data_IF_325707633781
#
_entry.id   IF_325707633781
#
_cell.length_a   1.000
_cell.length_b   1.000
_cell.length_c   1.000
_cell.angle_alpha   90.00
_cell.angle_beta   90.00
_cell.angle_gamma   90.00
#
_symmetry.space_group_name_H-M   'P 1'
#
loop_
_entity.id
_entity.type
_entity.pdbx_description
1 polymer ?
#
# COMPACT_ATOMS: atom_id res chain seq x y z
N UNK A 1 -15.71 18.93 -9.31
CA UNK A 1 -14.23 19.48 -10.21
C UNK A 1 -14.13 20.38 -9.87
N UNK A 2 -13.04 21.53 -9.04
CA UNK A 2 -12.65 22.96 -9.59
C UNK A 2 -12.02 23.22 -10.92
N UNK A 3 -12.46 23.30 -12.02
CA UNK A 3 -11.85 24.01 -13.20
C UNK A 3 -12.54 24.85 -14.26
N UNK A 4 -11.76 25.63 -14.54
CA UNK A 4 -12.28 26.90 -15.21
C UNK A 4 -12.29 26.44 -16.63
N UNK A 5 -13.71 26.56 -16.80
CA UNK A 5 -14.41 26.32 -18.24
C UNK A 5 -14.65 27.94 -19.06
N UNK A 6 -14.53 28.51 -20.18
CA UNK A 6 -14.54 29.58 -20.88
C UNK A 6 -15.06 28.94 -22.24
N UNK A 7 -16.02 29.34 -22.74
CA UNK A 7 -16.48 29.31 -23.92
C UNK A 7 -15.27 30.48 -25.05
N UNK A 8 -14.78 29.73 -25.70
CA UNK A 8 -14.06 30.74 -26.31
C UNK A 8 -14.60 31.37 -27.91
N UNK A 9 -15.18 30.13 -28.65
CA UNK A 9 -15.65 30.26 -29.84
C UNK A 9 -17.17 29.48 -30.04
N UNK A 10 -17.69 29.03 -30.86
CA UNK A 10 -19.10 28.21 -31.43
C UNK A 10 -18.36 27.25 -31.74
N UNK A 11 -17.06 27.61 -32.93
CA UNK A 11 -17.19 26.57 -33.64
C UNK A 11 -16.02 25.87 -33.04
N UNK A 12 -15.30 23.88 -33.18
CA UNK A 12 -14.55 23.51 -32.96
C UNK A 12 -12.85 23.94 -32.82
N UNK A 13 -12.23 24.33 -31.67
CA UNK A 13 -10.97 24.83 -31.45
C UNK A 13 -10.07 23.37 -31.95
N UNK A 14 -9.13 23.84 -32.88
CA UNK A 14 -8.41 23.18 -33.72
C UNK A 14 -6.84 23.18 -33.54
N UNK A 15 -6.31 24.48 -32.82
CA UNK A 15 -4.99 25.16 -32.15
C UNK A 15 -4.87 25.49 -31.31
N UNK A 16 -3.67 25.49 -30.15
CA UNK A 16 -3.47 26.02 -29.12
C UNK A 16 -1.71 25.94 -29.19
N UNK A 17 -1.32 27.46 -29.01
CA UNK A 17 0.07 28.08 -28.64
C UNK A 17 0.06 29.11 -28.11
N UNK A 18 1.32 29.17 -26.84
CA UNK A 18 1.84 29.83 -25.71
C UNK A 18 2.86 30.66 -26.23
N UNK A 19 2.79 32.07 -26.02
CA UNK A 19 4.28 32.66 -26.03
C UNK A 19 5.01 32.19 -25.23
N UNK A 20 6.24 32.19 -25.53
CA UNK A 20 7.61 32.10 -24.68
C UNK A 20 7.51 32.78 -23.59
N UNK A 21 6.91 33.83 -23.03
CA UNK A 21 6.82 34.35 -21.84
C UNK A 21 5.17 33.75 -20.84
N UNK A 22 4.24 32.77 -21.46
CA UNK A 22 3.59 32.43 -20.91
C UNK A 22 1.99 33.19 -20.59
N UNK A 23 2.24 35.14 -20.56
CA UNK A 23 1.23 35.85 -20.84
C UNK A 23 0.12 34.98 -21.61
N UNK A 24 0.39 35.32 -23.09
CA UNK A 24 -0.53 35.10 -23.66
C UNK A 24 -0.65 34.17 -25.06
N UNK A 25 -2.04 33.18 -24.69
CA UNK A 25 -2.22 32.13 -25.47
C UNK A 25 -3.47 32.56 -26.68
N UNK A 26 -2.84 32.18 -27.84
CA UNK A 26 -3.34 31.82 -29.14
C UNK A 26 -4.22 30.61 -29.33
N UNK A 27 -6.09 30.42 -29.69
CA UNK A 27 -6.51 29.83 -29.92
C UNK A 27 -7.21 30.03 -31.11
N UNK A 28 -6.79 28.62 -31.75
CA UNK A 28 -7.39 28.76 -33.15
C UNK A 28 -8.58 27.50 -33.31
N UNK A 29 -9.67 28.28 -34.36
CA UNK A 29 -10.91 27.29 -34.74
C UNK A 29 -10.79 26.69 -36.00
N UNK A 30 -11.87 26.37 -36.34
CA UNK A 30 -12.25 25.39 -37.55
C UNK A 30 -12.58 26.29 -38.67
N UNK A 31 -13.15 27.62 -38.17
CA UNK A 31 -13.70 28.67 -38.95
C UNK A 31 -12.27 29.13 -39.45
N UNK A 32 -11.26 29.23 -39.10
CA UNK A 32 -9.97 29.92 -39.74
C UNK A 32 -9.58 31.10 -38.37
N UNK A 33 -10.75 31.29 -37.37
CA UNK A 33 -10.62 32.37 -36.67
C UNK A 33 -9.45 32.36 -35.55
N UNK A 34 -8.35 33.35 -34.65
CA UNK A 34 -7.33 33.43 -34.02
C UNK A 34 -7.85 33.85 -33.02
N UNK A 35 -7.93 33.41 -31.59
CA UNK A 35 -8.34 34.61 -30.35
C UNK A 35 -7.09 34.43 -29.90
N UNK A 36 -6.63 35.29 -29.04
CA UNK A 36 -5.80 35.95 -28.22
C UNK A 36 -6.15 35.62 -27.06
N UNK A 37 -6.28 34.92 -26.12
CA UNK A 37 -6.30 35.02 -24.48
C UNK A 37 -5.11 35.25 -23.38
N UNK A 38 -5.85 36.45 -22.93
CA UNK A 38 -4.45 36.83 -21.44
C UNK A 38 -4.83 35.74 -20.80
N UNK A 39 -3.87 35.17 -19.83
CA UNK A 39 -3.30 34.86 -18.60
C UNK A 39 -3.35 35.29 -17.45
N UNK A 40 -4.06 34.74 -16.18
CA UNK A 40 -3.76 35.73 -15.06
C UNK A 40 -2.39 35.32 -14.62
N UNK A 41 -2.25 36.12 -13.64
CA UNK A 41 -0.34 35.80 -12.92
C UNK A 41 -0.41 34.26 -12.27
N UNK A 42 -1.12 33.96 -11.51
CA UNK A 42 -1.23 32.91 -10.81
C UNK A 42 -1.44 31.60 -12.00
N UNK A 43 -1.06 31.47 -13.37
CA UNK A 43 -0.96 30.16 -14.11
C UNK A 43 0.30 30.64 -14.87
N UNK A 44 0.59 31.93 -14.68
CA UNK A 44 2.08 32.35 -15.33
C UNK A 44 3.22 31.89 -14.72
N UNK A 45 3.14 32.91 -13.59
CA UNK A 45 3.99 32.53 -12.45
C UNK A 45 4.09 31.64 -10.93
N UNK A 46 5.09 30.16 -11.54
CA UNK A 46 4.99 29.53 -10.68
C UNK A 46 4.99 29.52 -8.97
N UNK A 47 4.23 29.16 -8.61
CA UNK A 47 4.67 29.85 -6.70
C UNK A 47 5.79 28.65 -6.55
N UNK A 48 6.81 29.04 -5.65
CA UNK A 48 8.20 27.99 -5.11
C UNK A 48 7.46 26.76 -4.14
N UNK A 49 8.05 25.90 -5.10
CA UNK A 49 8.25 24.37 -5.01
C UNK A 49 7.08 23.92 -5.12
N UNK A 50 5.90 24.51 -6.19
CA UNK A 50 4.20 24.07 -6.26
C UNK A 50 4.37 22.59 -6.84
N UNK A 51 5.40 22.47 -7.90
CA UNK A 51 5.64 21.32 -8.79
C UNK A 51 6.26 19.82 -7.67
N UNK A 52 6.98 20.34 -7.34
CA UNK A 52 7.55 19.09 -6.19
C UNK A 52 6.10 18.95 -5.28
N UNK A 53 5.59 19.61 -4.48
CA UNK A 53 4.14 19.38 -3.75
C UNK A 53 3.28 18.76 -4.28
N UNK A 54 3.03 18.87 -5.86
CA UNK A 54 1.89 18.40 -6.56
C UNK A 54 2.59 17.15 -7.02
N UNK A 55 3.21 17.27 -7.15
CA UNK A 55 4.45 15.58 -7.33
C UNK A 55 4.30 14.47 -6.36
N UNK A 56 4.82 14.91 -5.16
CA UNK A 56 4.30 14.34 -4.42
C UNK A 56 2.70 14.06 -3.42
N UNK A 57 1.77 14.48 -4.16
CA UNK A 57 0.44 14.21 -3.88
C UNK A 57 0.34 12.93 -4.97
N UNK A 58 0.89 13.35 -5.96
CA UNK A 58 0.46 12.00 -7.23
C UNK A 58 1.29 11.06 -6.85
N UNK A 59 2.75 11.03 -6.46
CA UNK A 59 2.97 9.61 -6.13
C UNK A 59 2.34 8.88 -4.47
N UNK A 60 1.34 10.27 -3.25
CA UNK A 60 1.21 9.03 -2.34
C UNK A 60 -0.20 8.76 -2.93
N UNK A 61 -0.96 9.26 -3.82
CA UNK A 61 -2.28 8.54 -4.44
C UNK A 61 -1.78 7.17 -4.36
N UNK A 62 -0.87 7.49 -6.04
CA UNK A 62 -0.40 6.28 -6.81
C UNK A 62 -0.03 4.87 -5.53
N UNK A 63 0.99 5.30 -4.74
CA UNK A 63 0.90 4.18 -3.56
C UNK A 63 -0.42 3.45 -2.98
N UNK A 64 -1.25 4.72 -2.66
CA UNK A 64 -2.60 4.41 -2.33
C UNK A 64 -2.91 3.23 -2.94
N UNK A 65 -3.30 3.67 -4.21
CA UNK A 65 -4.04 2.84 -5.13
C UNK A 65 -3.34 1.11 -5.23
N UNK A 66 -1.98 1.31 -5.11
CA UNK A 66 -0.87 0.32 -5.54
C UNK A 66 -1.65 -0.72 -4.36
N UNK A 67 -1.31 -0.31 -2.74
CA UNK A 67 -1.62 -0.90 -2.04
C UNK A 67 -3.04 -1.63 -1.45
N UNK A 68 -3.93 -0.76 -1.96
CA UNK A 68 -5.55 -0.65 -2.29
C UNK A 68 -5.79 -2.24 -2.56
N UNK A 69 -4.76 -2.32 -4.06
CA UNK A 69 -4.72 -3.32 -4.84
C UNK A 69 -4.32 -4.51 -4.34
N UNK A 70 -3.02 -4.61 -3.98
CA UNK A 70 -2.47 -5.11 -3.11
C UNK A 70 -3.58 -6.23 -2.16
N UNK A 71 -4.35 -5.18 -1.31
CA UNK A 71 -5.12 -5.84 -0.22
C UNK A 71 -6.37 -6.57 -1.15
N UNK A 72 -7.19 -5.94 -1.95
CA UNK A 72 -8.07 -6.84 -2.99
C UNK A 72 -7.45 -7.65 -3.51
N UNK A 73 -6.27 -8.33 -3.88
CA UNK A 73 -5.61 -9.43 -4.83
C UNK A 73 -5.70 -10.43 -3.48
N UNK A 74 -5.04 -9.67 -2.60
CA UNK A 74 -4.75 -10.90 -1.06
C UNK A 74 -6.44 -11.13 -0.50
N UNK A 75 -7.54 -10.23 -0.63
CA UNK A 75 -8.73 -10.79 0.38
C UNK A 75 -9.31 -11.84 -0.94
N UNK A 76 -8.35 -10.98 -2.09
CA UNK A 76 -9.66 -12.59 -2.82
C UNK A 76 -8.74 -13.77 -3.19
N UNK A 77 -8.16 -14.10 -2.31
CA UNK A 77 -7.20 -14.84 -2.32
C UNK A 77 -8.58 -15.97 -0.94
N UNK A 78 -8.43 -17.45 -0.90
CA UNK A 78 -8.62 -17.81 -0.14
C UNK A 78 -7.91 -18.13 1.00
N UNK A 79 -8.58 -18.29 2.18
CA UNK A 79 -8.00 -17.66 3.90
C UNK A 79 -6.58 -18.82 3.89
N UNK A 80 -6.25 -20.33 3.31
CA UNK A 80 -5.83 -21.15 2.93
C UNK A 80 -4.43 -21.27 2.49
N UNK A 81 -3.78 -20.10 2.21
CA UNK A 81 -2.96 -20.03 1.40
C UNK A 81 -1.85 -18.62 2.17
N UNK A 82 -2.22 -18.93 3.03
CA UNK A 82 -0.70 -17.88 3.51
C UNK A 82 0.57 -19.13 3.53
N UNK A 83 0.93 -18.75 2.68
CA UNK A 83 2.73 -19.63 2.34
C UNK A 83 3.22 -19.36 3.54
N UNK A 84 3.01 -20.55 4.12
CA UNK A 84 4.19 -21.04 5.52
C UNK A 84 5.78 -21.02 5.16
N UNK A 85 5.88 -19.70 4.67
CA UNK A 85 7.31 -19.94 4.72
C UNK A 85 7.61 -19.58 6.25
N UNK A 86 7.42 -19.96 6.99
CA UNK A 86 7.57 -19.73 8.26
C UNK A 86 9.14 -20.64 8.35
N UNK A 87 10.00 -19.74 8.13
CA UNK A 87 11.44 -20.04 8.55
C UNK A 87 11.48 -20.93 9.12
N UNK A 88 11.82 -22.48 9.42
CA UNK A 88 12.02 -23.21 10.66
C UNK A 88 11.46 -23.65 11.49
N UNK A 89 10.98 -24.59 10.80
CA UNK A 89 10.13 -25.47 11.60
C UNK A 89 11.13 -26.68 11.53
N UNK A 90 12.25 -26.72 12.20
CA UNK A 90 13.12 -27.90 12.59
C UNK A 90 12.24 -28.70 12.82
N UNK A 91 12.00 -29.57 12.36
CA UNK A 91 11.39 -31.40 12.84
C UNK A 91 11.97 -31.71 13.95
N UNK A 92 11.68 -31.53 14.92
CA UNK A 92 12.51 -32.34 16.48
C UNK A 92 11.83 -33.47 16.66
N UNK A 93 12.78 -34.20 16.64
CA UNK A 93 12.58 -35.57 16.59
C UNK A 93 12.14 -35.70 18.40
N UNK A 94 10.82 -36.12 18.73
CA UNK A 94 9.90 -36.16 20.35
C UNK A 94 10.45 -36.98 20.99
N UNK A 95 11.33 -38.05 20.58
CA UNK A 95 12.09 -39.07 21.56
C UNK A 95 13.25 -38.42 21.71
N UNK A 96 14.16 -38.02 21.22
CA UNK A 96 15.41 -37.11 21.48
C UNK A 96 15.23 -35.89 22.75
N UNK A 97 14.27 -35.52 21.58
CA UNK A 97 13.71 -34.05 23.34
C UNK A 97 12.96 -34.86 24.54
N UNK A 98 12.31 -35.63 25.08
CA UNK A 98 12.13 -36.18 25.90
C UNK A 98 13.19 -36.85 26.74
N UNK A 99 13.97 -37.33 25.88
CA UNK A 99 15.02 -38.15 26.75
C UNK A 99 15.92 -36.63 27.25
N UNK A 100 16.47 -35.75 26.44
CA UNK A 100 17.69 -34.57 26.65
C UNK A 100 16.48 -33.73 28.46
N UNK A 101 14.86 -33.68 28.41
CA UNK A 101 14.43 -33.06 29.15
C UNK A 101 14.43 -34.48 30.32
N UNK A 102 13.82 -35.39 30.22
CA UNK A 102 14.43 -36.22 32.04
C UNK A 102 15.61 -35.74 32.38
N UNK A 103 16.58 -35.99 31.32
CA UNK A 103 18.03 -35.79 32.15
C UNK A 103 18.58 -34.49 32.21
N UNK A 104 17.98 -33.59 31.94
CA UNK A 104 17.76 -31.95 32.54
C UNK A 104 17.10 -32.19 33.95
N UNK A 105 16.09 -32.82 33.42
CA UNK A 105 15.10 -32.77 35.06
C UNK A 105 15.76 -33.08 36.21
N UNK A 106 16.23 -34.62 36.12
CA UNK A 106 17.30 -35.42 37.01
C UNK A 106 18.71 -34.67 37.38
N UNK A 107 19.05 -33.73 36.68
CA UNK A 107 20.68 -32.66 37.05
C UNK A 107 19.76 -31.60 38.14
N UNK A 108 18.35 -31.21 37.68
CA UNK A 108 17.83 -30.34 38.58
C UNK A 108 17.28 -30.29 39.76
N UNK A 109 17.35 -32.23 39.92
CA UNK A 109 16.68 -32.29 41.09
C UNK A 109 15.15 -32.46 41.43
N UNK A 110 14.63 -31.99 40.14
CA UNK A 110 12.98 -32.38 39.98
C UNK A 110 12.29 -33.40 38.97
N UNK A 111 12.16 -34.78 40.19
CA UNK A 111 10.76 -35.74 39.38
C UNK A 111 10.21 -35.29 38.66
N UNK A 112 10.14 -35.56 37.63
CA UNK A 112 8.63 -35.02 36.38
C UNK A 112 7.38 -35.29 37.31
N UNK A 113 7.16 -35.56 38.28
CA UNK A 113 5.49 -35.74 38.95
C UNK A 113 5.05 -34.32 39.64
N UNK A 114 6.07 -33.28 39.67
CA UNK A 114 5.59 -31.77 40.40
C UNK A 114 4.90 -31.09 39.38
N UNK A 115 4.72 -31.69 38.01
CA UNK A 115 3.96 -30.68 36.92
C UNK A 115 2.92 -31.32 36.34
N UNK A 116 2.18 -32.51 37.22
CA UNK A 116 1.11 -32.98 37.25
C UNK A 116 0.60 -33.65 35.94
N UNK A 117 1.41 -33.96 34.90
CA UNK A 117 0.58 -34.73 33.86
C UNK A 117 0.92 -36.17 33.77
N UNK A 118 0.84 -36.50 34.97
CA UNK A 118 0.01 -38.20 35.01
C UNK A 118 -1.53 -38.03 34.79
N UNK A 119 -1.74 -39.02 33.93
CA UNK A 119 -3.51 -39.21 34.24
C UNK A 119 -4.00 -39.52 35.55
N UNK A 120 -4.51 -39.31 36.31
CA UNK A 120 -4.65 -39.47 37.75
C UNK A 120 -5.05 -41.03 37.80
N UNK A 121 -5.04 -42.14 38.49
CA UNK A 121 -5.58 -43.18 38.67
C UNK A 121 -5.69 -42.74 40.07
N UNK A 122 -7.04 -42.24 40.02
CA UNK A 122 -8.16 -42.10 40.53
C UNK A 122 -9.01 -43.57 41.24
N UNK A 123 -7.93 -44.21 42.29
CA UNK A 123 -9.58 -45.25 42.61
C UNK A 123 -10.52 -44.48 43.15
N UNK A 124 -11.38 -44.99 42.99
CA UNK A 124 -12.77 -44.81 43.77
C UNK A 124 -12.89 -45.55 44.75
N UNK A 125 -13.07 -45.81 46.53
CA UNK A 125 -13.38 -46.82 46.98
C UNK A 125 -15.17 -46.73 47.21
N UNK A 126 -15.28 -47.88 47.54
CA UNK A 126 -16.96 -47.90 47.50
C UNK A 126 -17.64 -46.88 48.82
#
# INVERSE_FOLDING_TARGET
>A
EVSLTQKVSDFALTSLSVQSQGQLAAVGDADGVITLLQLCDGLVHPMPNEKNVIGQIFERETKREKNLDAIKKQAGRPVGHRDEKAQGAIAIDQAEYQAREKAFFADVGMSGDDLGTAPGTGKFSK
#
